data_IF_648520122100
#
_entry.id   IF_648520122100
#
_cell.length_a   1.000
_cell.length_b   1.000
_cell.length_c   1.000
_cell.angle_alpha   90.00
_cell.angle_beta   90.00
_cell.angle_gamma   90.00
#
_symmetry.space_group_name_H-M   'P 1'
#
loop_
_entity.id
_entity.type
_entity.pdbx_description
1 polymer ?
#
# COMPACT_ATOMS: atom_id res chain seq x y z
N UNK A 1 -60.81 -38.66 11.39
CA UNK A 1 -60.02 -37.51 11.38
C UNK A 1 -58.65 -37.38 11.81
N UNK A 2 -58.33 -37.56 10.65
CA UNK A 2 -56.71 -37.19 10.75
C UNK A 2 -56.38 -35.43 10.36
N UNK A 3 -55.52 -35.16 11.10
CA UNK A 3 -54.62 -34.05 10.81
C UNK A 3 -53.79 -33.35 9.31
N UNK A 4 -54.41 -32.45 8.52
CA UNK A 4 -54.31 -32.24 7.45
C UNK A 4 -52.14 -32.17 7.34
N UNK A 5 -51.67 -32.87 6.52
CA UNK A 5 -50.20 -32.60 6.20
C UNK A 5 -50.30 -31.11 5.56
N UNK A 6 -49.84 -29.91 6.11
CA UNK A 6 -49.25 -28.65 5.92
C UNK A 6 -48.24 -28.62 5.03
N UNK A 7 -48.61 -28.54 3.61
CA UNK A 7 -47.85 -28.25 2.93
C UNK A 7 -46.87 -27.08 3.07
N UNK A 8 -45.37 -27.26 3.32
CA UNK A 8 -44.37 -26.42 3.81
C UNK A 8 -44.18 -25.67 2.29
N UNK A 9 -45.06 -24.45 1.53
CA UNK A 9 -44.69 -23.93 0.73
C UNK A 9 -42.90 -23.26 0.46
N UNK A 10 -42.80 -23.83 -0.76
CA UNK A 10 -40.78 -23.45 -0.97
C UNK A 10 -40.99 -21.91 -0.43
N UNK A 11 -39.78 -21.14 0.11
CA UNK A 11 -39.94 -20.40 0.72
C UNK A 11 -38.99 -19.91 -0.95
N UNK A 12 -39.46 -18.53 -1.20
CA UNK A 12 -39.23 -18.14 -2.69
C UNK A 12 -37.47 -17.61 -2.64
N UNK A 13 -36.86 -18.61 -3.80
CA UNK A 13 -35.12 -18.35 -3.63
C UNK A 13 -34.58 -16.29 -3.32
N UNK A 14 -34.07 -16.10 -2.49
CA UNK A 14 -33.90 -15.04 -2.59
C UNK A 14 -33.37 -14.18 -3.73
N UNK A 15 -34.05 -12.92 -4.21
CA UNK A 15 -34.12 -12.55 -5.21
C UNK A 15 -32.37 -11.56 -5.39
N UNK A 16 -31.14 -11.53 -5.99
CA UNK A 16 -29.99 -11.67 -5.93
C UNK A 16 -29.97 -10.05 -6.23
N UNK A 17 -29.63 -9.20 -4.98
CA UNK A 17 -29.45 -8.02 -5.01
C UNK A 17 -28.59 -7.10 -6.22
N UNK A 18 -28.91 -6.51 -6.67
CA UNK A 18 -28.49 -6.13 -7.62
C UNK A 18 -27.48 -5.09 -7.08
N UNK A 19 -26.12 -4.85 -7.89
CA UNK A 19 -24.62 -4.05 -7.41
C UNK A 19 -25.56 -2.88 -7.06
N UNK A 20 -25.05 -1.88 -6.66
CA UNK A 20 -25.18 -0.38 -6.08
C UNK A 20 -24.29 -0.01 -7.99
N UNK A 21 -25.27 1.16 -8.22
CA UNK A 21 -24.50 2.00 -9.68
C UNK A 21 -22.86 2.41 -9.17
N UNK A 22 -23.01 3.12 -7.81
CA UNK A 22 -21.07 3.22 -7.54
C UNK A 22 -20.60 2.64 -7.39
N UNK A 23 -20.51 1.34 -6.87
CA UNK A 23 -19.55 -0.08 -7.27
C UNK A 23 -19.51 -0.55 -8.24
N UNK A 24 -19.99 -0.24 -9.48
CA UNK A 24 -19.75 -0.76 -10.95
C UNK A 24 -18.66 0.39 -11.35
N UNK A 25 -18.98 2.18 -11.32
CA UNK A 25 -18.17 2.76 -11.63
C UNK A 25 -16.94 2.74 -11.05
N UNK A 26 -16.73 2.30 -9.73
CA UNK A 26 -15.16 2.77 -9.01
C UNK A 26 -14.96 1.35 -9.71
N UNK A 27 -15.73 0.13 -9.91
CA UNK A 27 -14.78 -0.94 -10.34
C UNK A 27 -14.18 -0.68 -11.39
N UNK A 28 -15.10 0.16 -12.34
CA UNK A 28 -14.53 0.28 -14.08
C UNK A 28 -13.32 1.24 -13.80
N UNK A 29 -13.40 2.32 -12.59
CA UNK A 29 -12.61 3.36 -13.24
C UNK A 29 -11.32 2.84 -11.78
N UNK A 30 -11.39 2.07 -11.27
CA UNK A 30 -10.14 0.86 -10.67
C UNK A 30 -9.36 -0.10 -12.14
N UNK A 31 -10.55 -0.43 -12.74
CA UNK A 31 -9.71 -1.13 -13.94
C UNK A 31 -9.39 -0.45 -15.20
N UNK A 32 -9.75 0.71 -15.51
CA UNK A 32 -9.33 1.64 -16.99
C UNK A 32 -7.79 1.90 -16.16
N UNK A 33 -7.64 3.03 -15.05
CA UNK A 33 -6.51 3.18 -14.34
C UNK A 33 -5.65 2.29 -14.39
N UNK A 34 -5.81 0.72 -14.49
CA UNK A 34 -4.83 -0.14 -14.79
C UNK A 34 -3.59 -0.03 -16.00
N UNK A 35 -4.31 0.82 -16.83
CA UNK A 35 -3.69 1.31 -18.18
C UNK A 35 -2.72 2.24 -17.43
N UNK A 36 -2.66 2.69 -16.79
CA UNK A 36 -1.69 4.05 -16.52
C UNK A 36 -0.12 3.34 -16.13
N UNK A 37 0.63 3.93 -17.06
CA UNK A 37 2.62 3.58 -17.10
C UNK A 37 2.13 2.07 -17.89
N UNK A 38 1.53 1.45 -17.48
CA UNK A 38 1.74 -0.11 -18.16
C UNK A 38 2.08 -0.86 -19.23
N UNK A 39 1.91 0.25 -20.75
CA UNK A 39 2.70 -0.08 -21.74
C UNK A 39 3.89 0.89 -21.96
N UNK A 40 4.35 1.45 -21.10
CA UNK A 40 6.38 1.68 -20.68
C UNK A 40 6.84 0.77 -19.75
N UNK A 41 6.10 0.07 -19.06
CA UNK A 41 6.78 -0.87 -18.50
C UNK A 41 7.07 -2.23 -19.81
N UNK A 42 5.71 -2.31 -20.31
CA UNK A 42 5.79 -3.65 -21.89
C UNK A 42 6.99 -3.30 -22.53
N UNK A 43 6.98 -2.44 -23.17
CA UNK A 43 7.94 -1.60 -24.60
C UNK A 43 9.48 -2.02 -23.42
N UNK A 44 9.72 -1.68 -22.53
CA UNK A 44 10.57 -1.82 -21.81
C UNK A 44 10.51 -3.36 -21.43
N UNK A 45 10.03 -4.42 -20.84
CA UNK A 45 9.99 -5.66 -20.64
C UNK A 45 10.45 -7.11 -22.05
N UNK A 46 9.48 -6.24 -23.25
CA UNK A 46 9.97 -6.78 -24.37
C UNK A 46 11.32 -6.98 -25.19
N UNK A 47 12.07 -5.85 -24.68
CA UNK A 47 13.23 -5.96 -25.29
C UNK A 47 14.78 -7.30 -24.52
N UNK A 48 14.25 -7.65 -22.97
CA UNK A 48 15.28 -7.95 -22.62
C UNK A 48 14.79 -8.92 -21.19
N UNK A 49 13.64 -8.50 -20.48
CA UNK A 49 12.84 -9.32 -19.64
C UNK A 49 11.38 -10.22 -20.44
N UNK A 50 11.53 -11.27 -21.29
CA UNK A 50 10.21 -11.83 -21.79
C UNK A 50 8.93 -12.21 -21.02
N UNK A 51 9.76 -13.33 -19.95
CA UNK A 51 8.57 -13.44 -18.54
C UNK A 51 7.57 -12.01 -18.04
N UNK A 52 8.61 -11.16 -17.44
CA UNK A 52 8.16 -9.66 -17.29
C UNK A 52 6.75 -9.49 -18.84
N UNK A 53 7.28 -9.46 -19.48
CA UNK A 53 6.47 -8.56 -20.92
C UNK A 53 5.36 -9.47 -20.86
N UNK A 54 5.53 -10.86 -20.45
CA UNK A 54 3.92 -12.27 -21.17
C UNK A 54 3.23 -12.09 -19.72
N UNK A 55 3.65 -11.61 -18.71
CA UNK A 55 2.91 -11.27 -17.57
C UNK A 55 2.14 -10.25 -17.78
N UNK A 56 2.42 -9.13 -18.54
CA UNK A 56 1.94 -7.99 -18.16
C UNK A 56 0.87 -7.47 -19.78
N UNK A 57 1.09 -8.85 -20.66
CA UNK A 57 0.55 -9.15 -21.74
C UNK A 57 -0.65 -9.64 -20.86
N UNK A 58 -1.02 -10.95 -20.52
CA UNK A 58 -1.70 -11.46 -19.36
C UNK A 58 -2.93 -10.42 -18.71
N UNK A 59 -2.06 -9.56 -18.17
CA UNK A 59 -2.83 -8.66 -17.26
C UNK A 59 -3.63 -7.35 -18.26
N UNK A 60 -2.99 -6.97 -19.34
CA UNK A 60 -3.89 -6.19 -20.16
C UNK A 60 -5.00 -7.08 -20.73
N UNK A 61 -4.63 -8.26 -20.68
CA UNK A 61 -6.30 -9.85 -21.12
C UNK A 61 -7.14 -9.48 -20.19
N UNK A 62 -6.58 -9.56 -18.63
CA UNK A 62 -7.43 -9.33 -17.45
C UNK A 62 -8.41 -8.48 -17.03
N UNK A 63 -7.69 -6.85 -17.70
CA UNK A 63 -8.53 -5.13 -17.37
C UNK A 63 -9.32 -5.54 -18.45
N UNK A 64 -9.26 -5.93 -20.18
CA UNK A 64 -9.89 -5.99 -20.93
C UNK A 64 -11.46 -7.22 -20.33
N UNK A 65 -11.23 -8.07 -19.67
CA UNK A 65 -12.21 -8.93 -19.52
C UNK A 65 -13.04 -8.72 -18.25
N UNK A 66 -11.63 -8.11 -17.39
CA UNK A 66 -12.52 -7.39 -15.90
C UNK A 66 -13.51 -5.91 -16.43
N UNK A 67 -13.44 -5.18 -17.52
CA UNK A 67 -14.25 -4.08 -17.38
C UNK A 67 -15.02 -4.32 -18.26
N UNK A 68 -15.23 -5.46 -19.19
CA UNK A 68 -16.63 -6.18 -19.62
C UNK A 68 -17.43 -6.84 -18.96
N UNK A 69 -16.91 -7.63 -17.76
CA UNK A 69 -17.65 -8.02 -16.84
C UNK A 69 -18.30 -6.97 -15.58
N UNK A 70 -17.50 -5.94 -15.47
CA UNK A 70 -17.97 -5.19 -14.65
C UNK A 70 -19.03 -4.33 -15.05
N UNK A 71 -19.30 -4.24 -16.29
CA UNK A 71 -20.50 -3.72 -16.95
C UNK A 71 -21.43 -4.77 -16.99
N UNK A 72 -21.45 -6.19 -17.14
CA UNK A 72 -22.42 -6.97 -17.79
C UNK A 72 -23.21 -7.94 -16.40
N UNK A 73 -21.78 -7.89 -15.52
CA UNK A 73 -22.50 -9.29 -14.36
C UNK A 73 -24.02 -8.44 -13.55
N UNK A 74 -24.61 -9.32 -13.26
CA UNK A 74 -25.84 -8.55 -13.05
C UNK A 74 -25.70 -8.61 -10.93
N UNK A 75 -24.64 -9.60 -9.97
CA UNK A 75 -24.81 -9.90 -9.00
C UNK A 75 -24.07 -9.11 -8.14
N UNK A 76 -23.93 -8.42 -7.40
CA UNK A 76 -23.10 -7.96 -6.39
C UNK A 76 -22.17 -8.85 -5.91
N UNK A 77 -22.44 -10.05 -5.54
CA UNK A 77 -20.80 -10.93 -4.87
C UNK A 77 -20.31 -11.46 -6.73
N UNK A 78 -20.79 -11.15 -7.65
CA UNK A 78 -19.81 -11.44 -8.97
C UNK A 78 -18.97 -10.17 -9.10
N UNK A 79 -19.71 -8.39 -9.01
CA UNK A 79 -19.11 -7.72 -9.18
C UNK A 79 -18.17 -7.69 -7.52
N UNK A 80 -17.64 -8.08 -6.88
CA UNK A 80 -17.01 -8.41 -5.33
C UNK A 80 -15.80 -9.51 -5.87
N UNK A 81 -15.94 -10.16 -6.99
CA UNK A 81 -15.45 -11.48 -7.36
C UNK A 81 -14.50 -10.40 -8.71
N UNK A 82 -14.71 -9.50 -9.68
CA UNK A 82 -13.93 -8.71 -10.28
C UNK A 82 -13.08 -8.20 -9.73
N UNK A 83 -13.84 -7.23 -8.41
CA UNK A 83 -12.81 -5.99 -7.35
C UNK A 83 -11.46 -7.51 -7.49
N UNK A 84 -11.51 -8.42 -6.64
CA UNK A 84 -10.46 -9.16 -6.32
C UNK A 84 -9.64 -9.04 -7.57
N UNK A 85 -9.98 -10.02 -9.08
CA UNK A 85 -9.52 -9.88 -9.93
C UNK A 85 -8.74 -8.94 -10.35
N UNK A 86 -9.78 -7.59 -10.43
CA UNK A 86 -8.96 -6.32 -10.58
C UNK A 86 -7.21 -6.23 -10.03
N UNK A 87 -7.30 -6.41 -8.22
CA UNK A 87 -6.62 -6.05 -7.30
C UNK A 87 -5.21 -7.03 -7.87
N UNK A 88 -5.18 -8.27 -8.17
CA UNK A 88 -4.68 -9.14 -8.31
C UNK A 88 -3.91 -8.64 -9.39
N UNK A 89 -4.80 -8.32 -10.31
CA UNK A 89 -4.05 -7.80 -12.21
C UNK A 89 -3.17 -6.28 -11.61
N UNK A 90 -3.49 -5.35 -10.25
CA UNK A 90 -3.12 -4.11 -10.30
C UNK A 90 -1.55 -4.65 -9.58
N UNK A 91 -1.59 -5.72 -8.71
CA UNK A 91 -0.72 -5.97 -7.08
C UNK A 91 0.56 -6.44 -8.59
N UNK A 92 0.05 -7.32 -9.42
CA UNK A 92 0.74 -8.05 -10.56
C UNK A 92 1.49 -7.11 -11.56
N UNK A 93 0.66 -6.34 -12.12
CA UNK A 93 1.58 -5.32 -12.78
C UNK A 93 2.55 -4.19 -11.36
N UNK A 94 2.20 -3.48 -10.52
CA UNK A 94 2.92 -3.27 -9.46
C UNK A 94 4.28 -3.80 -9.54
N UNK A 95 4.66 -5.19 -9.07
CA UNK A 95 5.40 -6.02 -9.07
C UNK A 95 6.39 -6.49 -10.43
N UNK A 96 5.36 -6.49 -11.52
CA UNK A 96 6.18 -6.12 -12.52
C UNK A 96 6.92 -5.12 -12.92
N UNK A 97 6.36 -3.79 -12.62
CA UNK A 97 7.12 -2.12 -12.72
C UNK A 97 8.31 -2.24 -12.04
N UNK A 98 8.11 -3.09 -10.71
CA UNK A 98 9.01 -3.01 -9.50
C UNK A 98 10.64 -3.40 -10.38
N UNK A 99 10.07 -5.09 -10.77
CA UNK A 99 11.11 -5.94 -11.48
C UNK A 99 12.09 -5.35 -12.69
N UNK A 100 11.50 -4.48 -13.07
CA UNK A 100 11.92 -3.75 -14.42
C UNK A 100 12.36 -2.31 -13.86
N UNK A 101 12.23 -1.95 -12.70
CA UNK A 101 12.56 -0.57 -11.93
C UNK A 101 12.92 -0.14 -10.96
N UNK A 102 13.69 -1.21 -10.32
CA UNK A 102 13.90 -1.13 -8.51
C UNK A 102 15.02 -0.70 -8.42
N UNK A 103 15.59 0.38 -9.17
CA UNK A 103 16.99 0.54 -8.83
C UNK A 103 16.76 1.78 -7.92
N UNK A 104 16.09 2.36 -6.99
CA UNK A 104 15.89 3.08 -5.82
C UNK A 104 16.15 4.50 -5.91
N UNK A 105 15.93 5.37 -4.82
CA UNK A 105 16.16 6.36 -5.00
C UNK A 105 17.65 6.84 -4.28
N UNK A 106 18.09 7.93 -3.96
CA UNK A 106 19.39 8.10 -3.26
C UNK A 106 18.63 7.67 -1.60
N UNK A 107 17.37 8.15 -0.94
CA UNK A 107 17.02 8.20 0.23
C UNK A 107 17.11 6.35 0.33
N UNK A 108 16.92 5.55 -0.72
CA UNK A 108 16.69 4.11 -0.42
C UNK A 108 18.24 3.66 -0.28
N UNK A 109 19.09 4.03 -1.10
CA UNK A 109 20.88 3.36 -0.65
C UNK A 109 21.32 4.58 0.34
N UNK A 110 20.76 5.31 0.80
CA UNK A 110 20.90 5.56 2.21
C UNK A 110 20.32 4.67 3.20
N UNK A 111 19.28 4.66 2.85
CA UNK A 111 18.42 3.59 4.49
C UNK A 111 18.95 2.30 4.11
N UNK A 112 19.65 1.62 3.08
CA UNK A 112 20.31 0.38 2.83
C UNK A 112 21.24 0.39 3.98
N UNK A 113 22.39 1.48 3.63
CA UNK A 113 23.41 1.37 4.11
C UNK A 113 23.13 2.08 5.61
N UNK A 114 22.77 2.89 5.72
CA UNK A 114 21.73 2.52 7.28
C UNK A 114 21.39 1.26 7.85
N UNK A 115 20.63 0.63 7.54
CA UNK A 115 20.61 -0.88 7.76
C UNK A 115 21.47 -1.98 7.90
N UNK A 116 22.87 -1.65 7.09
CA UNK A 116 24.19 -2.62 7.23
C UNK A 116 25.20 -1.80 8.63
N UNK A 117 25.16 -0.23 8.79
CA UNK A 117 25.63 -0.24 9.86
C UNK A 117 25.14 -0.28 11.47
N UNK A 118 24.10 -0.11 11.31
CA UNK A 118 23.43 -1.15 12.51
C UNK A 118 23.33 -2.54 12.73
N UNK A 119 23.41 -3.20 11.41
CA UNK A 119 23.60 -4.89 11.67
C UNK A 119 25.56 -5.02 11.88
N UNK A 120 26.01 -4.03 11.57
CA UNK A 120 27.42 -4.20 11.64
C UNK A 120 27.50 -3.64 13.41
N UNK A 121 26.69 -3.02 14.09
CA UNK A 121 26.69 -2.22 15.32
C UNK A 121 27.40 -0.60 15.48
N UNK A 122 27.86 0.00 14.24
CA UNK A 122 27.92 1.07 14.21
C UNK A 122 27.18 2.07 14.41
N UNK A 123 27.17 2.73 15.26
CA UNK A 123 25.87 4.12 15.63
C UNK A 123 26.22 4.86 13.92
N UNK A 124 24.08 5.16 14.15
CA UNK A 124 23.69 5.93 12.72
C UNK A 124 23.46 7.06 13.17
N UNK A 125 22.61 7.11 14.26
CA UNK A 125 22.20 8.55 14.77
C UNK A 125 23.34 9.25 15.21
N UNK A 126 23.37 10.20 15.17
CA UNK A 126 24.15 12.00 15.47
C UNK A 126 25.40 11.39 14.94
N UNK A 127 25.94 11.02 13.71
CA UNK A 127 26.94 10.87 13.22
C UNK A 127 27.28 11.35 11.65
N UNK A 128 28.43 12.08 11.70
CA UNK A 128 28.26 12.55 10.16
C UNK A 128 28.53 11.29 9.57
N UNK A 129 27.97 11.25 8.08
CA UNK A 129 28.24 10.15 6.94
C UNK A 129 29.15 10.86 5.37
N UNK A 130 30.20 11.72 5.46
CA UNK A 130 30.26 12.83 4.36
C UNK A 130 30.60 11.98 2.96
N UNK A 131 31.10 10.80 3.46
CA UNK A 131 31.49 9.49 2.23
C UNK A 131 30.34 9.02 1.58
N UNK A 132 29.08 9.23 1.92
CA UNK A 132 28.06 8.60 1.21
C UNK A 132 27.17 9.59 -0.07
N UNK A 133 27.83 11.05 0.55
CA UNK A 133 26.75 11.64 -0.10
C UNK A 133 28.22 12.18 -1.32
N UNK A 134 27.43 12.74 -2.52
CA UNK A 134 28.37 13.08 -3.72
C UNK A 134 28.12 11.45 -4.83
N UNK A 135 28.24 10.18 -4.36
CA UNK A 135 27.81 9.28 -5.49
C UNK A 135 26.68 8.77 -5.32
N UNK A 136 26.08 9.79 -5.84
CA UNK A 136 24.24 9.38 -6.21
C UNK A 136 23.51 9.34 -4.92
N UNK A 137 23.88 9.97 -3.51
CA UNK A 137 22.85 10.48 -2.72
C UNK A 137 22.91 12.68 -2.55
N UNK A 138 21.97 12.83 -2.34
CA UNK A 138 21.91 14.15 -2.90
C UNK A 138 22.74 14.69 -1.57
N UNK A 139 23.10 16.42 -1.59
CA UNK A 139 24.14 16.92 -0.47
C UNK A 139 22.36 18.16 -0.12
N UNK A 140 22.23 18.03 1.26
CA UNK A 140 21.04 19.33 2.04
C UNK A 140 22.08 20.34 2.37
N UNK A 141 21.79 21.46 1.43
CA UNK A 141 22.31 22.31 2.27
C UNK A 141 21.98 23.09 3.09
N UNK A 142 22.44 23.83 4.62
CA UNK A 142 21.93 24.05 5.54
C UNK A 142 21.57 25.83 5.33
N UNK A 143 21.00 26.10 6.26
CA UNK A 143 21.02 27.59 6.28
C UNK A 143 22.03 28.24 7.12
N UNK A 144 23.00 27.70 7.20
CA UNK A 144 24.30 28.59 8.24
C UNK A 144 25.04 27.99 6.45
N UNK A 145 25.17 27.79 5.66
CA UNK A 145 26.06 27.71 4.52
C UNK A 145 26.64 26.51 4.72
N UNK A 146 26.69 25.36 5.49
CA UNK A 146 26.90 23.92 5.36
C UNK A 146 25.99 23.00 4.44
N UNK A 147 26.62 21.79 4.83
CA UNK A 147 25.68 20.35 4.14
C UNK A 147 25.37 19.61 5.08
N UNK A 148 24.20 18.89 5.56
CA UNK A 148 23.72 17.86 5.90
C UNK A 148 24.68 16.49 5.63
N UNK A 149 25.12 16.22 6.06
CA UNK A 149 25.86 14.68 6.00
C UNK A 149 25.43 13.75 7.29
N UNK A 150 24.44 13.93 7.56
CA UNK A 150 23.67 12.51 8.98
C UNK A 150 22.60 12.04 8.26
N UNK A 151 22.12 10.78 9.03
CA UNK A 151 21.00 10.04 8.36
C UNK A 151 19.91 10.85 9.44
N UNK A 152 19.12 11.75 8.97
CA UNK A 152 17.75 12.21 8.98
C UNK A 152 16.68 11.31 9.53
N UNK A 153 16.46 10.31 8.63
CA UNK A 153 15.41 9.48 9.23
C UNK A 153 14.99 8.88 10.35
N UNK A 154 13.42 8.75 10.68
CA UNK A 154 13.36 7.86 11.94
C UNK A 154 14.14 6.30 11.61
N UNK A 155 14.07 5.67 12.69
CA UNK A 155 14.88 4.26 12.46
C UNK A 155 13.92 3.10 11.75
N UNK A 156 13.09 2.83 11.48
CA UNK A 156 12.12 1.86 11.60
C UNK A 156 12.38 1.28 10.00
N UNK A 157 12.70 2.59 9.08
CA UNK A 157 12.35 1.75 7.87
C UNK A 157 14.24 0.80 7.64
N UNK A 158 14.86 1.43 8.08
CA UNK A 158 16.72 0.79 8.31
C UNK A 158 16.78 -0.75 8.85
N UNK A 159 15.73 -0.30 10.22
CA UNK A 159 15.67 -2.12 11.02
C UNK A 159 14.84 -2.94 10.49
N UNK A 160 13.51 -2.41 9.35
CA UNK A 160 13.13 -3.45 8.68
C UNK A 160 13.59 -3.72 6.93
N UNK A 161 14.58 -3.02 6.78
CA UNK A 161 15.55 -3.18 5.73
C UNK A 161 16.42 -4.15 6.13
N UNK A 162 17.03 -4.54 7.25
CA UNK A 162 18.38 -4.98 7.83
C UNK A 162 17.97 -6.80 7.59
N UNK A 163 16.86 -7.14 8.13
CA UNK A 163 17.09 -8.52 7.64
C UNK A 163 16.60 -8.82 6.02
N UNK A 164 16.59 -8.11 5.12
CA UNK A 164 17.03 -8.12 3.63
C UNK A 164 17.95 -7.66 3.07
N UNK A 165 19.05 -7.53 3.88
CA UNK A 165 20.14 -7.27 3.16
C UNK A 165 20.67 -8.28 2.53
N UNK A 166 20.34 -9.34 2.62
CA UNK A 166 20.92 -10.45 1.89
C UNK A 166 20.16 -10.88 0.62
N UNK A 167 18.90 -10.11 0.32
CA UNK A 167 18.37 -9.72 -0.89
C UNK A 167 19.56 -9.28 -2.25
N UNK A 168 20.16 -8.32 -1.66
CA UNK A 168 21.03 -7.79 -3.12
C UNK A 168 21.94 -6.95 -2.53
N UNK A 169 22.41 -5.53 -3.23
CA UNK A 169 23.26 -4.11 -3.33
C UNK A 169 22.72 -3.15 -3.39
N UNK A 170 23.02 -2.31 -3.27
CA UNK A 170 22.48 -0.94 -3.46
C UNK A 170 21.48 -0.71 -2.89
N UNK A 171 20.06 0.15 -3.08
CA UNK A 171 18.80 0.55 -2.84
C UNK A 171 17.38 -0.99 -2.45
N UNK A 172 18.08 -2.31 -3.26
CA UNK A 172 17.06 -3.10 -3.51
C UNK A 172 16.62 -3.28 -2.21
N UNK A 173 17.07 -3.89 -1.21
CA UNK A 173 16.70 -4.38 0.19
C UNK A 173 15.60 -2.95 0.44
N UNK A 174 15.62 -1.91 0.68
CA UNK A 174 14.79 -0.68 0.64
C UNK A 174 13.73 -0.50 -0.07
N UNK A 175 13.47 -1.01 -1.09
CA UNK A 175 12.71 -0.91 -2.39
C UNK A 175 11.71 -2.19 -2.28
N UNK A 176 12.06 -3.40 -1.47
CA UNK A 176 11.62 -4.47 -0.97
C UNK A 176 10.74 -3.80 -0.06
N UNK A 177 11.20 -3.36 0.98
CA UNK A 177 10.66 -2.79 2.21
C UNK A 177 9.07 -1.65 1.84
N UNK A 178 9.01 -1.01 0.99
CA UNK A 178 8.35 -0.38 1.13
C UNK A 178 7.18 -0.65 -0.45
N UNK A 179 7.66 -1.73 -1.30
CA UNK A 179 6.73 -2.12 -1.92
C UNK A 179 6.27 -3.39 -1.65
N UNK A 180 6.61 -4.09 -0.72
CA UNK A 180 5.94 -5.03 0.26
C UNK A 180 4.81 -4.02 1.21
N UNK A 181 5.54 -2.76 1.90
CA UNK A 181 4.48 -2.03 2.47
C UNK A 181 2.89 -1.74 1.78
N UNK A 182 3.36 -1.14 0.24
CA UNK A 182 2.31 -0.43 -0.09
C UNK A 182 1.47 -1.91 -0.52
N UNK A 183 2.03 -2.90 -0.90
CA UNK A 183 0.71 -4.21 -1.60
C UNK A 183 0.11 -4.47 -0.17
N UNK A 184 0.95 -4.51 0.88
CA UNK A 184 0.41 -5.30 1.80
C UNK A 184 -0.92 -3.84 2.39
N UNK A 185 -0.91 -2.63 2.67
CA UNK A 185 -1.24 -1.74 3.18
C UNK A 185 -2.44 -1.66 2.41
N UNK A 186 -2.60 -1.68 0.58
CA UNK A 186 -3.75 -1.28 -0.32
C UNK A 186 -4.31 -2.68 0.34
N UNK A 187 -3.92 -4.50 0.89
CA UNK A 187 -4.71 -5.36 0.52
C UNK A 187 -5.97 -5.00 2.04
N UNK A 188 -5.28 -4.65 2.65
CA UNK A 188 -5.00 -4.01 4.72
C UNK A 188 -6.36 -3.05 3.75
N UNK A 189 -6.28 -2.01 3.46
CA UNK A 189 -7.29 -0.79 2.80
C UNK A 189 -8.57 -1.62 2.44
N UNK A 190 -8.09 -2.97 0.97
CA UNK A 190 -9.32 -3.38 0.28
C UNK A 190 -9.97 -4.30 1.39
N UNK A 191 -9.56 -4.65 2.29
CA UNK A 191 -10.31 -5.05 3.26
C UNK A 191 -10.93 -4.90 4.56
N UNK A 192 -10.86 -3.80 4.63
CA UNK A 192 -11.54 -2.97 6.07
C UNK A 192 -12.46 -2.20 5.51
N UNK A 193 -12.38 -1.61 3.85
CA UNK A 193 -13.51 -1.03 3.24
C UNK A 193 -14.74 -1.78 2.90
N UNK A 194 -16.18 -1.33 2.95
CA UNK A 194 -17.11 -2.00 2.64
C UNK A 194 -17.19 -2.29 1.01
N UNK A 195 -17.92 -3.43 0.86
CA UNK A 195 -17.55 -4.18 -0.56
C UNK A 195 -17.60 -2.92 -1.68
N UNK A 196 -18.98 -2.22 -1.80
CA UNK A 196 -18.38 -1.50 -2.80
C UNK A 196 -17.60 -0.39 -2.72
N UNK A 197 -16.85 0.01 -1.86
CA UNK A 197 -15.84 1.07 -1.98
C UNK A 197 -14.42 0.19 -2.14
N UNK A 198 -14.23 -1.50 -2.11
CA UNK A 198 -13.00 -1.63 -2.22
C UNK A 198 -12.18 -1.40 -3.59
N UNK A 199 -12.57 -1.34 -4.90
CA UNK A 199 -11.98 -0.67 -5.89
C UNK A 199 -11.24 0.19 -5.83
N UNK A 200 -11.91 1.40 -5.03
CA UNK A 200 -11.31 2.64 -4.58
C UNK A 200 -9.98 2.50 -4.30
N UNK A 201 -9.42 1.29 -3.61
CA UNK A 201 -8.48 1.22 -2.72
C UNK A 201 -7.15 0.85 -3.41
N UNK A 202 -7.72 -0.52 -4.71
CA UNK A 202 -7.16 -0.44 -6.15
C UNK A 202 -6.48 0.46 -6.81
N UNK A 203 -7.50 1.44 -7.12
CA UNK A 203 -7.29 2.41 -7.44
C UNK A 203 -6.71 3.21 -7.18
N UNK A 204 -7.04 3.46 -6.33
CA UNK A 204 -5.63 5.09 -5.33
C UNK A 204 -4.40 4.50 -5.05
N UNK A 205 -4.39 3.45 -4.78
CA UNK A 205 -2.95 3.04 -3.78
C UNK A 205 -1.50 1.88 -5.41
N UNK A 206 -2.77 1.73 -6.32
CA UNK A 206 -1.82 0.94 -7.17
C UNK A 206 -2.21 1.19 -8.74
N UNK A 207 -3.35 1.66 -8.83
CA UNK A 207 -3.89 1.99 -10.04
C UNK A 207 -3.03 3.37 -11.07
N UNK A 208 -3.28 4.44 -10.29
CA UNK A 208 -3.08 5.37 -10.54
C UNK A 208 -1.24 5.65 -10.75
N UNK A 209 -0.64 4.54 -10.68
CA UNK A 209 0.85 4.63 -10.85
C UNK A 209 1.45 5.48 -9.52
N UNK A 210 1.35 6.46 -8.69
CA UNK A 210 1.68 7.58 -8.20
C UNK A 210 2.60 6.37 -6.97
N UNK A 211 1.71 6.23 -6.20
CA UNK A 211 2.08 5.37 -5.06
C UNK A 211 3.15 3.95 -5.26
N UNK A 212 3.02 3.14 -6.33
CA UNK A 212 3.88 2.64 -6.64
C UNK A 212 4.95 3.09 -7.27
N UNK A 213 5.33 4.21 -8.20
CA UNK A 213 6.52 4.62 -8.11
C UNK A 213 7.41 5.29 -6.98
N UNK A 214 6.72 5.77 -5.66
CA UNK A 214 7.50 5.98 -4.56
C UNK A 214 7.79 4.59 -4.23
N UNK A 215 7.03 3.46 -4.02
CA UNK A 215 7.35 1.91 -3.82
C UNK A 215 8.38 1.45 -3.81
N UNK A 216 8.77 1.16 -5.63
CA UNK A 216 9.61 1.18 -6.32
C UNK A 216 10.78 1.81 -5.70
N UNK A 217 11.08 3.21 -6.03
CA UNK A 217 11.69 4.02 -5.74
C UNK A 217 12.37 3.98 -3.64
N UNK A 218 11.75 2.88 -2.98
CA UNK A 218 12.34 2.75 -1.47
C UNK A 218 12.00 4.01 -0.54
N UNK A 219 10.83 4.91 -0.79
CA UNK A 219 10.81 5.85 -0.18
C UNK A 219 10.19 5.49 0.99
N UNK A 220 10.60 5.57 2.56
CA UNK A 220 9.69 5.41 3.76
C UNK A 220 8.94 6.01 3.76
N UNK A 221 8.33 6.94 3.64
CA UNK A 221 7.22 7.33 3.40
C UNK A 221 5.91 6.72 2.81
N UNK A 222 6.01 5.80 2.73
CA UNK A 222 4.93 4.39 2.04
C UNK A 222 4.85 3.62 3.03
N UNK A 223 6.08 3.21 4.04
CA UNK A 223 5.99 2.14 4.85
C UNK A 223 5.17 3.01 5.95
N UNK A 224 5.31 4.24 6.14
CA UNK A 224 4.05 5.24 7.07
C UNK A 224 3.00 5.29 6.62
N UNK A 225 2.47 5.44 5.62
CA UNK A 225 1.33 4.88 5.14
C UNK A 225 1.07 4.48 4.76
N UNK A 226 0.99 3.24 4.74
CA UNK A 226 0.56 1.26 5.17
C UNK A 226 0.38 1.21 6.15
N UNK A 227 1.11 1.59 7.40
CA UNK A 227 1.31 1.90 8.99
C UNK A 227 -0.37 2.68 9.40
N UNK A 228 -0.52 4.10 8.41
CA UNK A 228 -1.14 4.48 9.04
C UNK A 228 -3.23 4.41 8.37
N UNK A 229 -2.91 3.20 7.37
CA UNK A 229 -4.29 2.88 6.98
C UNK A 229 -4.71 1.84 8.13
N UNK A 230 -4.80 1.05 8.57
CA UNK A 230 -5.14 0.73 10.01
C UNK A 230 -5.56 1.30 10.77
N UNK A 231 -5.15 2.60 10.65
CA UNK A 231 -5.50 3.48 12.54
C UNK A 231 -6.10 4.70 11.63
N UNK A 232 -6.42 5.46 10.46
CA UNK A 232 -7.28 6.17 10.23
C UNK A 232 -8.56 5.62 9.83
N UNK A 233 -8.76 4.16 9.22
CA UNK A 233 -10.04 3.84 8.72
C UNK A 233 -11.00 3.52 9.95
N UNK A 234 -10.37 3.03 11.01
CA UNK A 234 -11.17 2.60 12.30
C UNK A 234 -11.15 3.92 13.33
N UNK A 235 -10.24 5.00 13.01
CA UNK A 235 -9.58 5.96 14.51
C UNK A 235 -10.70 6.72 14.95
N UNK A 236 -12.71 6.57 14.62
CA UNK A 236 -13.07 7.02 15.64
C UNK A 236 -13.47 5.77 16.52
N UNK A 237 -13.22 4.64 16.30
CA UNK A 237 -12.93 3.37 17.28
C UNK A 237 -12.26 3.55 18.67
N UNK A 238 -11.24 4.10 18.25
CA UNK A 238 -10.06 3.86 19.62
C UNK A 238 -10.48 4.72 20.51
N UNK A 239 -10.17 3.76 21.93
CA UNK A 239 -10.71 4.22 23.08
C UNK A 239 -12.22 4.87 23.30
N UNK A 240 -13.03 4.10 22.35
CA UNK A 240 -14.39 4.01 22.53
C UNK A 240 -14.84 3.64 23.98
N UNK A 241 -15.55 4.07 24.81
CA UNK A 241 -15.96 3.64 26.49
C UNK A 241 -14.88 3.59 27.24
N UNK A 242 -13.78 4.73 26.84
CA UNK A 242 -12.64 5.04 27.65
C UNK A 242 -12.03 3.44 27.78
N UNK A 243 -12.02 2.59 27.14
CA UNK A 243 -10.80 1.32 26.85
C UNK A 243 -9.97 1.43 25.74
N UNK A 244 -8.99 0.58 25.80
CA UNK A 244 -7.93 -0.04 24.86
C UNK A 244 -8.19 -1.13 24.35
N UNK A 245 -8.87 -1.74 23.44
CA UNK A 245 -8.99 -3.27 23.67
C UNK A 245 -7.66 -3.59 22.72
N UNK A 246 -7.80 -4.75 22.08
CA UNK A 246 -6.44 -5.10 21.59
C UNK A 246 -6.20 -4.70 20.24
N UNK A 247 -7.53 -4.70 19.83
CA UNK A 247 -7.68 -3.63 18.45
C UNK A 247 -7.32 -2.18 18.42
N UNK A 248 -7.52 -1.65 19.60
CA UNK A 248 -6.66 -0.44 20.03
C UNK A 248 -5.01 0.11 20.25
N UNK A 249 -5.19 -1.03 21.29
CA UNK A 249 -3.43 -1.29 21.05
C UNK A 249 -2.78 -1.63 19.76
N UNK A 250 -3.50 -2.06 18.93
CA UNK A 250 -2.36 -2.62 17.71
C UNK A 250 -3.16 -1.15 16.42
N UNK A 251 -3.48 -0.30 16.28
CA UNK A 251 -3.73 0.64 15.91
C UNK A 251 -2.76 2.11 16.85
N UNK A 252 -2.24 1.86 18.25
CA UNK A 252 -1.77 2.86 18.39
C UNK A 252 -0.23 2.48 18.29
N UNK A 253 0.38 1.33 18.05
CA UNK A 253 1.20 0.74 17.83
C UNK A 253 1.34 0.82 16.41
N UNK A 254 0.74 0.85 15.31
CA UNK A 254 0.89 1.00 14.10
C UNK A 254 1.02 2.55 13.60
N UNK A 255 0.43 3.37 14.84
CA UNK A 255 0.56 5.06 14.40
C UNK A 255 1.85 5.04 15.00
N UNK A 256 2.44 4.60 15.90
CA UNK A 256 3.87 4.45 16.76
C UNK A 256 4.78 4.11 15.80
N UNK A 257 4.87 3.49 14.76
CA UNK A 257 5.42 2.73 14.06
C UNK A 257 5.45 3.69 12.87
N UNK A 258 4.68 4.37 12.32
CA UNK A 258 4.61 4.78 11.32
C UNK A 258 5.21 6.21 11.66
N UNK A 259 4.98 7.17 12.72
CA UNK A 259 6.23 8.06 13.02
C UNK A 259 7.82 7.71 13.26
N UNK A 260 7.84 6.03 13.57
CA UNK A 260 8.87 5.82 13.61
C UNK A 260 9.32 5.59 12.17
N UNK A 261 8.81 5.25 11.11
CA UNK A 261 9.00 5.02 9.80
C UNK A 261 9.33 6.44 8.85
N UNK A 262 8.68 7.62 9.28
CA UNK A 262 8.94 9.10 8.58
C UNK A 262 8.28 9.91 9.45
N UNK A 263 8.99 11.11 9.22
CA UNK A 263 8.20 12.53 10.19
C UNK A 263 6.85 13.20 9.63
N UNK A 264 6.78 12.78 8.51
CA UNK A 264 5.01 13.06 8.36
C UNK A 264 4.18 13.01 9.17
N UNK A 265 4.15 11.68 9.53
CA UNK A 265 3.17 11.05 10.75
C UNK A 265 2.87 11.85 11.94
N UNK A 266 4.42 12.54 12.13
CA UNK A 266 4.25 13.69 13.36
C UNK A 266 3.34 14.94 13.35
N UNK A 267 3.11 15.08 11.92
CA UNK A 267 2.05 16.38 11.55
C UNK A 267 0.93 15.64 11.74
N UNK A 268 0.52 14.19 11.34
CA UNK A 268 -0.80 14.09 11.26
C UNK A 268 -1.49 13.64 12.91
N UNK A 269 -0.50 13.24 13.81
CA UNK A 269 -0.34 12.58 15.04
C UNK A 269 -1.33 13.40 15.87
N UNK A 270 -1.09 15.02 15.89
CA UNK A 270 -1.78 16.18 16.92
C UNK A 270 -3.29 16.68 15.99
N UNK A 271 -4.06 15.80 15.08
CA UNK A 271 -5.40 16.00 14.07
C UNK A 271 -5.49 14.76 14.99
N UNK A 272 -5.62 13.48 14.85
CA UNK A 272 -6.34 12.54 15.06
C UNK A 272 -6.41 12.68 16.55
N UNK A 273 -5.17 12.68 17.67
CA UNK A 273 -5.31 13.06 19.07
C UNK A 273 -6.36 14.15 19.18
N UNK A 274 -6.44 15.07 18.52
CA UNK A 274 -7.82 15.94 19.09
C UNK A 274 -9.42 15.86 18.54
N UNK A 275 -8.78 14.77 17.73
CA UNK A 275 -10.42 13.99 17.02
C UNK A 275 -10.89 13.11 17.93
N UNK A 276 -9.68 12.03 18.50
CA UNK A 276 -10.39 11.27 19.05
C UNK A 276 -10.45 11.59 20.83
N UNK A 277 -10.06 13.26 21.27
CA UNK A 277 -10.87 13.65 22.47
C UNK A 277 -12.10 14.25 21.76
N UNK A 278 -12.27 15.23 20.92
CA UNK A 278 -13.65 15.34 20.14
C UNK A 278 -14.62 14.12 20.22
N UNK A 279 -14.02 12.84 19.66
CA UNK A 279 -15.21 11.96 19.87
C UNK A 279 -15.41 11.20 21.20
N UNK A 280 -14.79 11.61 21.97
CA UNK A 280 -15.35 10.48 23.30
C UNK A 280 -16.62 11.32 24.32
N UNK A 281 -17.37 10.69 24.24
CA UNK A 281 -18.49 10.67 25.25
C UNK A 281 -18.00 11.17 26.52
N UNK A 282 -18.06 12.09 26.81
CA UNK A 282 -17.97 12.36 28.72
C UNK A 282 -18.45 11.62 29.42
#
# INVERSE_FOLDING_TARGET
>A
MTPGSRTRGSAPAPVPEPPVQWHRVLTLLADVSLFVGTRAVWTQAAGHRLVVAAAISVCYASILVCGVLALVVRRARSLARVDVCVLVTAVTLTLCAWAMNHGGSDEAVLTTQAARELVAGHPVYGQPWPWLFGHGVALTPTVTGGYDFTYGYPPLAPLLTAPLLWLGHGALPATVVSTAALVAGTVVLWRTLPTPWRSAATMVCLGFGFLPSYGRLGYPAIVALALLVPVVVRWPRIGRGGRLGSGGLARAACLGAACAAQQLPWFVAPFLLAGVYAVRPG
#
